data_IF_536621927947
#
_entry.id   IF_536621927947
#
_cell.length_a   1.000
_cell.length_b   1.000
_cell.length_c   1.000
_cell.angle_alpha   90.00
_cell.angle_beta   90.00
_cell.angle_gamma   90.00
#
_symmetry.space_group_name_H-M   'P 1'
#
loop_
_entity.id
_entity.type
_entity.pdbx_description
1 polymer ?
#
# COMPACT_ATOMS: atom_id res chain seq x y z
N UNK A 1 -0.49 -7.05 16.21
CA UNK A 1 -1.12 -6.06 15.41
C UNK A 1 -2.50 -5.39 15.97
N UNK A 2 -2.50 -3.95 15.92
CA UNK A 2 -3.86 -3.84 17.04
C UNK A 2 -5.12 -4.43 16.40
N UNK A 3 -6.11 -4.98 17.20
CA UNK A 3 -7.45 -5.12 17.15
C UNK A 3 -8.40 -4.12 16.31
N UNK A 4 -8.19 -3.11 16.28
CA UNK A 4 -8.42 -2.12 15.10
C UNK A 4 -8.44 -2.18 13.80
N UNK A 5 -7.18 -2.47 14.12
CA UNK A 5 -6.75 -2.54 12.05
C UNK A 5 -7.41 -3.74 11.82
N UNK A 6 -6.99 -5.02 12.62
CA UNK A 6 -7.19 -6.36 12.28
C UNK A 6 -8.94 -5.85 11.53
N UNK A 7 -9.71 -5.44 12.32
CA UNK A 7 -11.46 -5.60 12.07
C UNK A 7 -11.39 -4.50 11.12
N UNK A 8 -10.51 -3.64 10.70
CA UNK A 8 -10.85 -2.69 9.55
C UNK A 8 -10.39 -4.02 8.38
N UNK A 9 -9.38 -4.43 8.75
CA UNK A 9 -8.55 -5.21 7.01
C UNK A 9 -9.78 -6.34 7.07
N UNK A 10 -10.44 -6.84 7.95
CA UNK A 10 -11.77 -7.91 7.96
C UNK A 10 -12.87 -7.32 7.31
N UNK A 11 -13.13 -6.09 7.81
CA UNK A 11 -13.99 -5.56 6.69
C UNK A 11 -13.45 -5.39 5.47
N UNK A 12 -12.58 -4.80 4.76
CA UNK A 12 -12.25 -4.68 3.47
C UNK A 12 -12.32 -6.18 3.05
N UNK A 13 -11.89 -7.29 3.54
CA UNK A 13 -11.81 -8.62 3.01
C UNK A 13 -13.78 -9.09 2.86
N UNK A 14 -14.48 -8.81 3.62
CA UNK A 14 -15.39 -8.74 3.53
C UNK A 14 -16.64 -7.80 2.67
N UNK A 15 -16.35 -6.78 2.04
CA UNK A 15 -16.73 -5.72 1.04
C UNK A 15 -16.91 -6.92 -0.06
N UNK A 16 -18.13 -6.02 -1.09
CA UNK A 16 -18.06 -6.93 -2.29
C UNK A 16 -17.24 -7.16 -3.51
N UNK A 17 -16.46 -5.84 -3.09
CA UNK A 17 -15.44 -4.95 -3.89
C UNK A 17 -14.22 -6.64 -3.75
N UNK A 18 -14.14 -6.75 -2.72
CA UNK A 18 -12.78 -7.64 -2.28
C UNK A 18 -13.12 -9.32 -2.15
N UNK A 19 -14.19 -9.17 -1.87
CA UNK A 19 -14.64 -10.64 -1.25
C UNK A 19 -14.66 -11.94 -2.71
N UNK A 20 -14.41 -11.41 -3.71
CA UNK A 20 -15.33 -12.20 -4.72
C UNK A 20 -13.31 -12.69 -5.37
N UNK A 21 -12.61 -12.51 -5.13
CA UNK A 21 -11.12 -12.70 -5.22
C UNK A 21 -10.45 -12.92 -4.03
N UNK A 22 -10.00 -13.99 -3.61
CA UNK A 22 -8.72 -14.21 -2.38
C UNK A 22 -7.78 -13.42 -2.36
N UNK A 23 -7.07 -13.12 -3.58
CA UNK A 23 -6.08 -12.32 -3.99
C UNK A 23 -6.54 -10.82 -4.28
N UNK A 24 -7.39 -10.54 -3.78
CA UNK A 24 -7.63 -8.54 -4.54
C UNK A 24 -7.04 -8.13 -3.26
N UNK A 25 -6.71 -8.40 -2.21
CA UNK A 25 -6.18 -7.38 -1.36
C UNK A 25 -4.22 -8.30 -1.23
N UNK A 26 -2.92 -7.30 -1.57
CA UNK A 26 -1.84 -7.80 -1.30
C UNK A 26 -1.28 -7.20 -0.56
N UNK A 27 -0.37 -7.53 0.66
CA UNK A 27 0.89 -7.30 1.26
C UNK A 27 1.68 -6.71 0.59
N UNK A 28 2.36 -6.22 0.37
CA UNK A 28 3.89 -5.17 -0.01
C UNK A 28 4.75 -4.91 1.16
N UNK A 29 5.72 -5.47 1.65
CA UNK A 29 6.66 -5.34 2.53
C UNK A 29 7.91 -4.76 2.21
N UNK A 30 8.94 -4.47 2.43
CA UNK A 30 10.41 -3.96 2.41
C UNK A 30 11.41 -5.14 3.19
N UNK A 31 10.41 -5.47 4.59
CA UNK A 31 10.89 -6.67 4.79
C UNK A 31 10.44 -8.15 4.66
N UNK A 32 9.40 -8.06 4.97
CA UNK A 32 8.49 -9.39 4.80
C UNK A 32 8.36 -9.54 3.73
N UNK A 33 8.60 -11.13 3.38
CA UNK A 33 8.63 -11.53 1.83
C UNK A 33 9.79 -10.94 1.28
N UNK A 34 11.20 -10.06 1.66
CA UNK A 34 11.88 -9.77 0.39
C UNK A 34 13.00 -11.57 0.75
N UNK A 35 13.54 -11.57 -0.24
CA UNK A 35 14.56 -12.64 -0.77
C UNK A 35 15.93 -12.35 0.12
N UNK A 36 15.70 -11.11 0.31
CA UNK A 36 17.61 -10.97 1.12
C UNK A 36 18.06 -11.47 2.67
N UNK A 37 16.67 -11.57 3.10
CA UNK A 37 16.96 -12.87 4.50
C UNK A 37 16.40 -13.65 4.93
N UNK A 38 16.88 -14.61 5.22
CA UNK A 38 15.68 -15.93 5.68
C UNK A 38 14.69 -15.83 6.71
N UNK A 39 15.08 -14.71 7.67
CA UNK A 39 13.46 -14.27 8.45
C UNK A 39 13.15 -13.86 7.31
N UNK A 40 13.03 -12.96 6.75
CA UNK A 40 11.89 -12.05 6.35
C UNK A 40 11.08 -12.98 5.40
N UNK A 41 11.26 -14.26 4.92
CA UNK A 41 10.43 -15.45 4.72
C UNK A 41 9.75 -15.67 5.73
N UNK A 42 10.27 -16.41 6.95
CA UNK A 42 9.03 -16.35 8.52
C UNK A 42 8.37 -15.54 8.65
N UNK A 43 8.97 -14.18 8.16
CA UNK A 43 7.80 -13.09 8.85
C UNK A 43 6.44 -13.12 7.88
N UNK A 44 7.26 -13.23 6.37
CA UNK A 44 5.92 -13.09 5.22
C UNK A 44 4.83 -14.10 5.67
N UNK A 45 5.30 -15.52 6.16
CA UNK A 45 4.65 -16.49 6.75
C UNK A 45 4.07 -16.10 7.79
N UNK A 46 4.00 -15.75 8.91
CA UNK A 46 4.04 -15.23 9.75
C UNK A 46 2.33 -14.24 9.32
N UNK A 47 2.57 -13.34 8.61
CA UNK A 47 1.66 -12.22 8.53
C UNK A 47 0.13 -12.88 7.10
N UNK A 48 0.86 -13.73 6.68
CA UNK A 48 -0.17 -14.35 6.19
C UNK A 48 -1.24 -15.42 6.65
N UNK A 49 -0.37 -15.87 7.55
CA UNK A 49 -1.32 -17.11 9.32
C UNK A 49 -2.05 -15.90 9.69
N UNK A 50 -1.70 -15.17 10.13
CA UNK A 50 -2.10 -13.89 11.24
C UNK A 50 -3.56 -13.33 9.97
N UNK A 51 -3.49 -12.74 9.24
CA UNK A 51 -4.16 -11.96 8.40
C UNK A 51 -5.31 -12.62 7.46
N UNK A 52 -4.60 -13.82 6.68
CA UNK A 52 -5.12 -14.26 5.59
C UNK A 52 -5.06 -13.78 4.69
N UNK A 53 -3.85 -13.27 3.70
CA UNK A 53 -3.76 -12.21 3.41
C UNK A 53 -2.46 -12.48 2.40
N UNK A 54 -2.42 -12.85 0.85
CA UNK A 54 -0.80 -13.04 0.47
C UNK A 54 0.28 -12.03 1.08
N UNK A 55 1.35 -12.09 1.00
CA UNK A 55 2.00 -11.31 0.96
C UNK A 55 3.37 -12.01 -0.27
N UNK A 56 3.45 -9.88 -0.75
CA UNK A 56 4.42 -9.97 -1.75
C UNK A 56 5.70 -10.54 -1.61
N UNK A 57 6.74 -11.76 -2.44
CA UNK A 57 7.26 -12.27 -2.75
C UNK A 57 8.26 -11.04 -3.86
N UNK A 58 9.94 -10.62 -3.17
CA UNK A 58 10.57 -9.62 -3.74
C UNK A 58 11.63 -9.87 -3.76
N UNK A 59 12.57 -10.10 -5.33
CA UNK A 59 13.84 -9.41 -5.19
C UNK A 59 14.31 -8.40 -4.40
N UNK A 60 15.40 -8.77 -3.94
CA UNK A 60 16.35 -8.29 -3.51
C UNK A 60 16.35 -6.57 -3.88
N UNK A 61 16.91 -6.60 -4.69
CA UNK A 61 16.56 -5.48 -5.83
C UNK A 61 15.70 -4.25 -6.25
N UNK A 62 14.38 -5.18 -6.13
CA UNK A 62 13.10 -4.62 -6.54
C UNK A 62 12.46 -4.40 -5.56
N UNK A 63 12.61 -4.19 -4.56
CA UNK A 63 11.68 -3.60 -3.47
C UNK A 63 11.03 -2.09 -3.66
N UNK A 64 10.10 -1.89 -2.86
CA UNK A 64 9.54 -0.51 -3.30
C UNK A 64 10.41 0.76 -2.91
N UNK A 65 10.11 1.81 -4.01
CA UNK A 65 9.24 1.40 -4.96
C UNK A 65 9.41 1.15 -6.28
N UNK A 66 10.32 0.11 -6.61
CA UNK A 66 10.58 -0.48 -7.52
C UNK A 66 10.11 -1.80 -7.94
N UNK A 67 9.23 -2.11 -7.22
CA UNK A 67 8.41 -3.76 -7.65
C UNK A 67 6.82 -3.65 -7.94
N UNK A 68 6.67 -2.13 -8.50
CA UNK A 68 5.21 -1.85 -9.47
C UNK A 68 5.01 -3.21 -11.06
N UNK A 69 5.88 -3.37 -11.30
CA UNK A 69 5.71 -4.76 -12.37
C UNK A 69 5.53 -5.97 -11.41
N UNK A 70 5.98 -6.31 -10.30
CA UNK A 70 5.74 -7.35 -9.57
C UNK A 70 4.46 -7.41 -9.27
N UNK A 71 3.48 -5.95 -8.77
CA UNK A 71 2.16 -5.88 -7.68
C UNK A 71 1.26 -6.52 -8.82
N UNK A 72 1.85 -5.60 -10.51
CA UNK A 72 0.74 -5.72 -11.22
C UNK A 72 0.52 -7.31 -12.05
N UNK A 73 2.04 -7.82 -11.62
CA UNK A 73 2.06 -9.54 -12.31
C UNK A 73 1.60 -10.04 -11.22
N UNK A 74 1.30 -10.10 -10.39
CA UNK A 74 0.50 -11.26 -8.86
C UNK A 74 -1.20 -10.43 -9.43
N UNK A 75 -1.71 -9.59 -9.61
CA UNK A 75 -3.10 -9.42 -10.20
C UNK A 75 -3.38 -10.02 -10.84
N UNK A 76 -2.37 -9.84 -12.12
CA UNK A 76 -2.55 -10.44 -13.46
C UNK A 76 -2.54 -12.21 -13.34
N UNK A 77 -1.57 -12.43 -12.69
CA UNK A 77 -1.69 -14.02 -12.69
C UNK A 77 -2.24 -14.56 -11.81
N UNK A 78 -3.27 -13.40 -10.61
CA UNK A 78 -4.61 -14.37 -10.33
C UNK A 78 -5.73 -13.66 -10.51
N UNK A 79 -6.02 -13.53 -12.09
CA UNK A 79 -7.06 -12.99 -12.40
C UNK A 79 -7.76 -11.80 -12.00
N UNK A 80 -7.08 -11.01 -11.07
CA UNK A 80 -7.89 -9.54 -10.45
C UNK A 80 -8.05 -8.52 -11.41
N UNK A 81 -7.12 -8.07 -11.92
CA UNK A 81 -7.01 -7.13 -12.95
C UNK A 81 -5.17 -6.90 -13.41
N UNK A 82 -5.34 -6.26 -14.70
CA UNK A 82 -4.11 -6.25 -15.74
C UNK A 82 -3.95 -4.31 -15.79
N UNK A 83 -4.47 -3.58 -15.22
CA UNK A 83 -4.99 -2.40 -15.19
C UNK A 83 -4.22 -1.67 -13.98
N UNK A 84 -3.85 -1.14 -14.32
CA UNK A 84 -3.00 -0.34 -12.47
C UNK A 84 -3.97 0.89 -12.39
N UNK A 85 -5.09 1.20 -12.70
CA UNK A 85 -5.88 2.58 -12.62
C UNK A 85 -6.81 1.67 -11.38
N UNK A 86 -7.02 0.21 -11.71
CA UNK A 86 -7.75 -0.50 -10.53
C UNK A 86 -7.12 -0.55 -9.26
N UNK A 87 -5.80 -0.48 -9.12
CA UNK A 87 -5.07 -0.72 -8.17
C UNK A 87 -5.38 0.67 -7.51
N UNK A 88 -5.33 0.39 -5.71
CA UNK A 88 -5.02 1.54 -4.98
C UNK A 88 -4.04 1.12 -4.30
N UNK A 89 -2.92 1.64 -3.79
CA UNK A 89 -1.58 1.31 -3.26
C UNK A 89 -2.00 2.44 -1.36
N UNK A 90 -2.02 1.51 -0.53
CA UNK A 90 -2.52 2.11 1.22
C UNK A 90 -0.98 1.82 1.86
N UNK A 91 -0.55 3.19 2.26
CA UNK A 91 0.53 3.12 3.09
C UNK A 91 1.20 4.67 3.79
N UNK A 92 1.84 4.34 4.48
CA UNK A 92 2.47 5.58 5.10
C UNK A 92 3.87 6.18 4.46
N UNK A 93 4.43 5.73 3.93
CA UNK A 93 5.66 6.55 3.47
C UNK A 93 5.75 7.03 1.99
N UNK A 94 5.83 8.15 1.75
CA UNK A 94 6.30 8.85 0.54
C UNK A 94 6.91 8.30 -0.41
N UNK A 95 8.04 8.20 -0.14
CA UNK A 95 9.00 7.71 -0.72
C UNK A 95 9.28 6.10 -1.33
N UNK A 96 8.75 5.54 -0.76
CA UNK A 96 7.92 4.21 -1.37
C UNK A 96 6.70 3.64 -1.48
N UNK A 97 5.77 4.06 -0.94
CA UNK A 97 4.01 3.83 -0.96
C UNK A 97 3.49 4.75 -2.18
N UNK A 98 3.41 5.52 -2.13
CA UNK A 98 3.31 6.49 -2.87
C UNK A 98 3.83 6.69 -4.12
N UNK A 99 4.76 6.79 -4.07
CA UNK A 99 5.92 6.43 -5.00
C UNK A 99 6.03 5.48 -5.75
N UNK A 100 5.65 4.16 -5.34
CA UNK A 100 5.28 3.05 -6.34
C UNK A 100 4.31 2.67 -7.06
N UNK A 101 3.15 3.63 -6.50
CA UNK A 101 1.78 3.88 -6.84
C UNK A 101 1.72 4.82 -8.33
N UNK A 102 2.43 5.91 -8.00
CA UNK A 102 2.92 6.62 -9.21
C UNK A 102 3.37 5.85 -10.82
N UNK A 103 4.74 5.63 -10.04
CA UNK A 103 5.69 4.45 -10.83
C UNK A 103 4.54 3.56 -11.90
N UNK A 104 3.93 3.10 -10.75
CA UNK A 104 2.94 1.83 -12.03
C UNK A 104 1.85 2.62 -11.89
N UNK A 105 1.00 3.74 -12.25
CA UNK A 105 -0.07 4.62 -13.07
C UNK A 105 -1.15 4.61 -11.85
N UNK A 106 -0.84 3.78 -10.46
CA UNK A 106 -2.06 3.31 -9.31
C UNK A 106 -2.54 4.99 -9.02
N UNK A 107 -3.83 4.50 -8.04
CA UNK A 107 -4.21 5.47 -7.04
C UNK A 107 -3.16 5.28 -5.96
N UNK A 108 -2.92 6.01 -5.21
CA UNK A 108 -2.43 5.82 -3.69
C UNK A 108 -3.22 7.11 -2.43
N UNK A 109 -3.23 5.87 -1.49
CA UNK A 109 -3.62 6.58 0.09
C UNK A 109 -2.47 6.62 0.82
N UNK A 110 -2.31 8.04 1.29
CA UNK A 110 -1.13 8.21 1.69
C UNK A 110 -1.84 8.10 3.59
N UNK A 111 -1.49 7.59 4.18
CA UNK A 111 -2.06 7.43 5.54
C UNK A 111 -0.82 7.97 6.58
N UNK A 112 -0.75 9.77 6.67
CA UNK A 112 0.06 10.69 6.88
C UNK A 112 0.33 10.17 8.51
N UNK A 113 -0.70 9.96 8.89
CA UNK A 113 -0.48 9.84 10.47
C UNK A 113 0.21 8.42 10.70
N UNK A 114 0.45 7.49 9.76
CA UNK A 114 0.66 6.40 10.33
C UNK A 114 0.64 5.62 10.91
N UNK A 115 0.95 4.15 12.00
CA UNK A 115 0.51 3.65 12.88
C UNK A 115 -0.03 4.23 14.00
N UNK A 116 -1.38 4.31 14.97
CA UNK A 116 -1.04 4.73 15.97
C UNK A 116 -1.87 3.70 16.59
N UNK A 117 -1.18 3.54 17.88
CA UNK A 117 -1.86 2.65 18.93
C UNK A 117 -2.89 3.33 19.78
N UNK A 118 -4.44 3.11 19.51
CA UNK A 118 -5.08 4.54 20.13
C UNK A 118 -5.12 4.30 21.80
N UNK A 119 -4.20 2.43 22.21
CA UNK A 119 -4.21 2.35 23.70
C UNK A 119 -3.18 3.68 24.64
N UNK A 120 -2.35 4.13 23.58
CA UNK A 120 -1.27 5.31 24.06
C UNK A 120 -1.29 6.60 23.49
N UNK A 121 -2.44 7.68 23.83
CA UNK A 121 -2.39 8.90 22.99
C UNK A 121 -1.24 8.92 23.40
N UNK A 122 -0.98 10.39 21.88
CA UNK A 122 0.19 11.36 21.97
C UNK A 122 1.63 10.16 21.60
N UNK A 123 1.75 9.25 21.50
CA UNK A 123 3.09 8.52 21.26
C UNK A 123 3.06 8.04 19.56
N UNK A 124 3.71 9.13 18.95
CA UNK A 124 4.51 8.85 17.64
C UNK A 124 4.98 7.76 17.27
N UNK A 125 4.53 6.87 16.46
CA UNK A 125 5.53 5.76 16.46
C UNK A 125 6.05 5.88 14.79
N UNK A 126 5.84 7.20 14.22
CA UNK A 126 6.35 7.16 12.76
C UNK A 126 8.17 7.18 13.33
N UNK A 127 8.64 6.26 12.08
CA UNK A 127 10.24 6.86 12.20
C UNK A 127 10.58 7.99 11.60
N UNK A 128 12.03 8.40 12.04
CA UNK A 128 12.59 9.57 11.49
C UNK A 128 12.24 9.78 9.64
N UNK A 129 12.33 9.10 9.10
CA UNK A 129 11.84 9.53 7.27
C UNK A 129 10.41 10.00 6.92
N UNK A 130 9.51 9.09 8.08
CA UNK A 130 8.38 9.08 7.80
C UNK A 130 8.16 10.81 8.03
N UNK A 131 8.05 11.29 9.62
CA UNK A 131 8.50 12.51 9.68
C UNK A 131 8.97 13.61 8.76
N UNK A 132 10.11 13.11 8.19
CA UNK A 132 10.96 14.57 7.37
C UNK A 132 9.75 14.19 6.50
N UNK A 133 9.23 12.94 5.93
CA UNK A 133 8.44 12.93 4.37
C UNK A 133 7.42 13.74 5.16
N UNK A 134 6.47 13.96 5.72
CA UNK A 134 5.25 14.96 6.16
C UNK A 134 5.54 16.14 6.28
N UNK A 135 6.94 16.85 7.25
CA UNK A 135 7.50 18.11 6.85
C UNK A 135 7.51 18.68 5.39
N UNK A 136 8.14 17.85 4.62
CA UNK A 136 8.66 18.36 3.00
C UNK A 136 7.09 17.95 2.37
N UNK A 137 6.44 17.26 2.87
CA UNK A 137 4.61 17.84 2.38
C UNK A 137 4.22 18.92 2.71
N UNK A 138 4.19 19.20 4.10
CA UNK A 138 3.73 21.01 4.47
C UNK A 138 4.20 21.97 3.70
N UNK A 139 5.66 21.83 3.71
CA UNK A 139 6.46 22.74 2.54
C UNK A 139 5.70 22.76 1.26
N UNK A 140 5.71 22.02 0.55
CA UNK A 140 5.67 21.53 -0.49
C UNK A 140 4.29 22.15 -0.58
N UNK A 141 3.22 22.04 -0.27
CA UNK A 141 1.79 22.42 -0.19
C UNK A 141 1.17 24.00 0.38
N UNK A 142 1.96 24.56 1.66
CA UNK A 142 1.97 25.53 1.93
C UNK A 142 2.50 26.39 1.70
N UNK A 143 4.36 26.38 1.35
CA UNK A 143 4.98 26.98 0.73
C UNK A 143 5.12 27.46 -0.68
N UNK A 144 4.82 25.98 -1.54
CA UNK A 144 5.16 26.33 -2.90
C UNK A 144 3.74 25.96 -3.56
N UNK A 145 2.50 25.73 -2.26
CA UNK A 145 0.95 25.33 -3.09
C UNK A 145 1.23 24.23 -4.36
N UNK A 146 1.76 23.52 -4.22
CA UNK A 146 1.58 22.62 -4.88
C UNK A 146 0.73 21.07 -4.56
N UNK A 147 -0.06 20.61 -5.18
CA UNK A 147 -1.14 19.77 -5.41
C UNK A 147 -0.84 18.57 -5.57
N UNK A 148 -1.17 17.24 -4.93
CA UNK A 148 -0.67 16.20 -5.52
C UNK A 148 -1.72 15.99 -6.84
N UNK A 149 -1.62 15.57 -7.84
CA UNK A 149 -1.97 15.13 -8.97
C UNK A 149 -2.51 14.25 -9.08
N UNK A 150 -3.94 14.29 -9.71
CA UNK A 150 -5.04 13.30 -9.94
C UNK A 150 -4.31 12.05 -10.50
N UNK A 151 -4.72 10.89 -10.22
CA UNK A 151 -4.27 10.03 -11.12
C UNK A 151 -4.92 10.22 -12.76
N UNK A 152 -4.28 10.46 -13.54
CA UNK A 152 -5.05 11.02 -14.84
C UNK A 152 -6.11 10.05 -15.74
N UNK A 153 -6.76 10.01 -16.17
CA UNK A 153 -8.47 9.30 -16.16
C UNK A 153 -9.07 8.43 -15.10
N UNK A 154 -9.75 9.19 -14.50
CA UNK A 154 -10.91 8.14 -14.90
C UNK A 154 -12.07 9.07 -15.05
N UNK A 155 -12.63 9.06 -16.59
CA UNK A 155 -13.47 8.88 -17.31
C UNK A 155 -14.45 8.38 -16.68
N UNK A 156 -15.57 8.80 -16.30
CA UNK A 156 -16.68 7.93 -15.65
C UNK A 156 -17.30 7.15 -16.64
N UNK A 157 -17.81 5.68 -15.90
CA UNK A 157 -18.22 4.74 -17.39
C UNK A 157 -19.97 5.62 -17.55
N UNK A 158 -19.80 6.84 -17.84
CA UNK A 158 -21.60 7.10 -17.87
C UNK A 158 -21.33 8.40 -19.01
N UNK A 159 -20.89 8.27 -19.49
CA UNK A 159 -21.31 8.85 -21.23
C UNK A 159 -20.68 8.15 -21.87
N UNK A 160 -21.91 7.02 -23.04
CA UNK A 160 -21.93 6.77 -24.20
C UNK A 160 -23.03 8.00 -24.49
N UNK A 161 -23.00 7.93 -26.03
CA UNK A 161 -23.08 9.45 -26.81
C UNK A 161 -24.93 8.19 -26.96
#
# INVERSE_FOLDING_TARGET
MHQAYLNKIEKIKQSTEFSQNAHSILIVSNTAGSSSAPEHEAEAKQLELELGLPVLRQHPDRKKPLCGPDILKFFRDHGVTDDPREIVVVGDRLATDVLVAHQLGSWSVWCKEGWRNPEIPGRDYRGFFSKMESRFEVLLRGGLGRVAPLPTTITSPTEKP
#
